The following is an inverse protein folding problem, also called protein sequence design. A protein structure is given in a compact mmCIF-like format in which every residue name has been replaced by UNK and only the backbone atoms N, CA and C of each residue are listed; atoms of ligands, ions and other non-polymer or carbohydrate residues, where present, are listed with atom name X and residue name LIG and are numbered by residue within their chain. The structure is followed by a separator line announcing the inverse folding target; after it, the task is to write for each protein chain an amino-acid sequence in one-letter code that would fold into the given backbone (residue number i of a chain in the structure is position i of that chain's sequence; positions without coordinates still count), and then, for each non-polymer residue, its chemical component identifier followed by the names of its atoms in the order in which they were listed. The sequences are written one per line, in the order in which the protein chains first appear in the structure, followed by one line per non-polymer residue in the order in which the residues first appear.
data_IF_252079804311
#
_entry.id   IF_252079804311
#
_cell.length_a   1.000
_cell.length_b   1.000
_cell.length_c   1.000
_cell.angle_alpha   90.00
_cell.angle_beta   90.00
_cell.angle_gamma   90.00
#
_symmetry.space_group_name_H-M   'P 1'
#
loop_
_entity.id
_entity.type
_entity.pdbx_description
1 polymer ?
#
# COMPACT_ATOMS: atom_id res chain seq x y z
N UNK A 1 -21.06 -16.77 -0.29
CA UNK A 1 -20.63 -17.87 0.27
C UNK A 1 -20.45 -17.50 1.86
N UNK A 2 -21.98 -18.54 2.48
CA UNK A 2 -22.28 -18.38 4.15
C UNK A 2 -20.67 -18.74 4.61
N UNK A 3 -20.17 -17.40 5.42
CA UNK A 3 -18.95 -18.08 6.32
C UNK A 3 -19.32 -18.81 7.86
N UNK A 4 -18.73 -20.07 7.63
CA UNK A 4 -18.95 -20.90 8.60
C UNK A 4 -17.85 -21.02 9.76
N UNK A 5 -18.02 -20.12 10.07
CA UNK A 5 -16.94 -20.11 11.06
C UNK A 5 -16.74 -18.46 12.16
N UNK A 6 -16.44 -18.81 13.44
CA UNK A 6 -16.39 -17.95 13.98
C UNK A 6 -15.59 -16.44 14.32
N UNK A 7 -15.52 -15.64 13.89
CA UNK A 7 -14.84 -14.34 13.98
C UNK A 7 -13.87 -14.16 15.33
N UNK A 8 -12.71 -14.36 15.00
CA UNK A 8 -11.54 -14.09 16.69
C UNK A 8 -11.42 -13.26 16.99
N UNK A 9 -11.02 -13.27 17.91
CA UNK A 9 -10.27 -11.79 18.43
C UNK A 9 -9.50 -11.10 17.64
N UNK A 10 -8.92 -12.03 17.27
CA UNK A 10 -7.54 -10.84 16.37
C UNK A 10 -7.73 -10.46 14.96
N UNK A 11 -8.28 -11.43 14.14
CA UNK A 11 -9.12 -11.42 12.89
C UNK A 11 -10.48 -9.84 13.02
N UNK A 12 -10.62 -9.76 13.97
CA UNK A 12 -11.82 -8.39 14.32
C UNK A 12 -10.76 -7.24 14.57
N UNK A 13 -9.56 -7.27 15.18
CA UNK A 13 -8.75 -6.49 15.61
C UNK A 13 -8.06 -5.91 14.12
N UNK A 14 -7.72 -6.59 13.33
CA UNK A 14 -6.98 -6.45 11.98
C UNK A 14 -7.82 -5.77 11.69
N UNK A 15 -9.32 -6.29 11.12
CA UNK A 15 -10.42 -5.35 10.44
C UNK A 15 -10.62 -4.03 10.92
N UNK A 16 -10.41 -3.97 12.33
CA UNK A 16 -10.63 -2.63 12.94
C UNK A 16 -9.27 -1.91 12.33
N UNK A 17 -8.49 -2.62 12.68
CA UNK A 17 -7.11 -1.39 12.38
C UNK A 17 -7.48 -1.39 10.56
N UNK A 18 -7.45 -2.25 9.76
CA UNK A 18 -7.97 -1.37 8.65
C UNK A 18 -9.28 -0.50 8.26
N UNK A 19 -9.91 -0.51 8.81
CA UNK A 19 -11.15 0.45 9.07
C UNK A 19 -10.93 1.66 9.33
N UNK A 20 -10.12 1.98 10.36
CA UNK A 20 -9.44 3.26 11.13
C UNK A 20 -8.68 3.82 9.75
N UNK A 21 -7.30 2.95 9.42
CA UNK A 21 -6.63 3.64 8.24
C UNK A 21 -7.02 3.92 7.30
N UNK A 22 -7.92 2.96 6.79
CA UNK A 22 -8.80 3.61 5.96
C UNK A 22 -9.77 4.74 5.92
N UNK A 23 -10.33 5.03 6.64
CA UNK A 23 -10.88 6.72 6.88
C UNK A 23 -10.07 7.25 7.24
N UNK A 24 -9.28 7.19 8.12
CA UNK A 24 -7.88 8.39 8.51
C UNK A 24 -7.10 9.19 6.96
N UNK A 25 -6.98 7.95 6.03
CA UNK A 25 -6.62 7.93 4.86
C UNK A 25 -7.39 8.90 4.37
N UNK A 26 -8.66 8.58 4.28
CA UNK A 26 -9.87 9.40 3.31
C UNK A 26 -10.31 10.83 4.35
N UNK A 27 -10.10 10.84 5.54
CA UNK A 27 -10.05 12.42 5.47
C UNK A 27 -8.77 13.55 5.81
N UNK A 28 -7.68 12.65 5.35
CA UNK A 28 -6.22 13.54 5.72
C UNK A 28 -6.01 13.54 7.10
N UNK A 29 -6.48 14.22 7.91
CA UNK A 29 -6.05 14.85 9.28
C UNK A 29 -7.60 14.86 10.10
N UNK A 30 -7.93 14.34 11.11
CA UNK A 30 -9.25 14.17 11.70
C UNK A 30 -9.04 13.96 13.83
N UNK A 31 -9.70 14.27 14.58
CA UNK A 31 -9.72 13.48 15.76
C UNK A 31 -9.92 12.23 16.26
N UNK A 32 -9.47 11.90 16.70
CA UNK A 32 -9.70 10.36 17.43
C UNK A 32 -11.48 10.07 17.94
N UNK A 33 -12.30 11.40 18.51
CA UNK A 33 -13.39 11.31 18.54
C UNK A 33 -14.06 11.47 17.23
N UNK A 34 -13.69 11.78 16.17
CA UNK A 34 -14.39 11.95 15.32
C UNK A 34 -14.62 10.48 13.95
N UNK A 35 -13.17 10.00 14.43
CA UNK A 35 -13.05 8.65 13.69
C UNK A 35 -13.71 7.57 14.58
N UNK A 36 -13.83 7.56 15.88
CA UNK A 36 -15.25 6.97 16.77
C UNK A 36 -16.43 6.95 15.91
N UNK A 37 -17.12 8.05 15.90
CA UNK A 37 -18.13 8.67 15.71
C UNK A 37 -18.41 8.15 14.21
N UNK A 38 -17.56 8.57 13.28
CA UNK A 38 -17.39 7.99 11.94
C UNK A 38 -17.34 6.50 11.47
N UNK A 39 -16.40 5.68 12.61
CA UNK A 39 -16.28 4.56 12.04
C UNK A 39 -17.89 3.44 13.03
N UNK A 40 -18.49 4.06 14.18
CA UNK A 40 -19.30 3.56 14.58
C UNK A 40 -18.12 2.70 15.99
N UNK A 41 -17.38 2.40 16.11
CA UNK A 41 -16.56 1.89 17.22
C UNK A 41 -16.31 2.70 18.36
N UNK A 42 -16.96 2.16 19.52
CA UNK A 42 -16.68 2.04 20.93
C UNK A 42 -15.04 3.22 20.83
N UNK A 43 -15.00 4.24 21.67
CA UNK A 43 -14.01 5.45 22.02
C UNK A 43 -13.13 4.45 22.72
N UNK A 44 -12.74 3.46 23.78
CA UNK A 44 -11.97 2.86 23.91
C UNK A 44 -11.03 1.85 23.09
N UNK A 45 -11.83 1.64 21.76
CA UNK A 45 -11.38 0.73 20.81
C UNK A 45 -10.51 1.48 20.01
N UNK A 46 -10.71 2.77 19.56
CA UNK A 46 -9.94 3.37 18.55
C UNK A 46 -8.68 4.34 19.70
N UNK A 47 -9.25 4.48 20.54
CA UNK A 47 -7.92 5.06 21.19
C UNK A 47 -6.57 3.61 21.29
N UNK A 48 -7.01 2.54 21.82
CA UNK A 48 -6.18 1.68 21.89
C UNK A 48 -5.53 1.36 20.08
N UNK A 49 -6.06 0.95 19.40
CA UNK A 49 -5.47 0.64 18.11
C UNK A 49 -4.52 2.22 17.59
N UNK A 50 -5.38 3.48 17.66
CA UNK A 50 -4.53 4.95 17.83
C UNK A 50 -3.16 4.83 18.40
N UNK A 51 -3.31 4.11 19.51
CA UNK A 51 -1.77 4.28 20.39
C UNK A 51 -0.98 3.32 19.87
N UNK A 52 -1.44 2.11 19.41
CA UNK A 52 -0.49 1.00 18.82
C UNK A 52 0.13 1.57 17.47
N UNK A 53 -0.68 2.46 16.44
CA UNK A 53 -0.46 3.22 15.39
C UNK A 53 0.51 4.19 15.45
N UNK A 54 0.90 4.75 16.84
CA UNK A 54 1.91 5.78 17.33
C UNK A 54 2.90 5.14 17.67
N UNK A 55 3.03 4.28 18.26
CA UNK A 55 3.97 3.67 18.84
C UNK A 55 5.11 3.03 17.93
N UNK A 56 4.04 2.69 16.92
CA UNK A 56 4.58 1.76 15.11
C UNK A 56 5.18 2.78 14.29
N UNK A 57 4.52 3.97 14.65
CA UNK A 57 4.94 5.38 13.67
C UNK A 57 4.51 5.84 12.26
N UNK A 58 3.37 4.71 12.32
CA UNK A 58 2.13 4.61 11.34
C UNK A 58 1.11 6.00 11.46
N UNK A 59 1.02 6.87 12.52
CA UNK A 59 0.40 7.92 12.61
C UNK A 59 1.14 8.78 13.58
N UNK A 60 0.89 10.46 13.10
CA UNK A 60 1.46 11.13 14.02
C UNK A 60 0.28 11.90 14.32
N UNK A 61 0.79 12.92 15.66
CA UNK A 61 -0.47 13.99 16.10
C UNK A 61 -0.01 14.96 15.48
N UNK A 62 -1.10 15.60 14.81
CA UNK A 62 -1.02 17.24 14.10
C UNK A 62 -1.70 17.86 15.08
N UNK A 63 -1.31 18.69 15.70
CA UNK A 63 -1.42 20.11 16.63
C UNK A 63 -2.97 19.83 17.63
N UNK A 64 -3.75 20.94 17.33
CA UNK A 64 -5.25 21.01 18.26
C UNK A 64 -6.14 21.10 16.81
N UNK A 65 -7.16 20.33 16.85
CA UNK A 65 -8.46 20.72 15.39
C UNK A 65 -9.33 21.67 16.70
N UNK A 66 -10.12 22.78 15.55
CA UNK A 66 -11.12 22.79 16.47
C UNK A 66 -12.66 21.94 16.51
N UNK A 67 -13.04 22.01 18.01
CA UNK A 67 -14.11 20.55 17.44
C UNK A 67 -15.09 21.08 17.86
N UNK A 68 -16.09 20.33 17.41
CA UNK A 68 -17.44 20.68 17.72
C UNK A 68 -18.47 21.66 18.33
N UNK A 69 -17.47 21.47 19.53
CA UNK A 69 -17.66 22.03 20.39
C UNK A 69 -16.93 23.19 21.54
N UNK A 70 -16.23 23.74 20.74
CA UNK A 70 -14.93 24.60 21.02
C UNK A 70 -14.32 23.77 21.99
N UNK A 71 -14.44 22.08 22.13
CA UNK A 71 -13.14 21.90 22.78
C UNK A 71 -12.03 21.11 21.92
N UNK A 72 -10.42 21.93 22.05
CA UNK A 72 -9.29 21.40 21.39
C UNK A 72 -9.38 19.82 21.39
N UNK A 73 -9.16 19.48 20.53
CA UNK A 73 -9.00 17.98 20.31
C UNK A 73 -7.77 17.36 19.37
N UNK A 74 -6.73 16.93 19.72
CA UNK A 74 -5.31 16.21 19.38
C UNK A 74 -5.64 15.88 17.63
N UNK A 75 -5.23 16.70 16.86
CA UNK A 75 -5.29 15.81 15.60
C UNK A 75 -4.57 14.90 15.20
N UNK A 76 -4.77 14.02 14.34
CA UNK A 76 -4.12 12.46 13.88
C UNK A 76 -4.08 12.37 12.34
N UNK A 77 -3.16 12.29 11.95
CA UNK A 77 -3.19 12.20 10.40
C UNK A 77 -1.88 10.77 10.31
N UNK A 78 -2.08 10.02 8.85
CA UNK A 78 -0.94 9.01 8.95
C UNK A 78 0.36 9.44 8.20
N UNK A 79 1.30 9.14 8.90
CA UNK A 79 2.73 9.57 8.69
C UNK A 79 3.29 9.35 7.33
N UNK A 80 3.86 10.30 6.86
CA UNK A 80 4.05 10.68 5.36
C UNK A 80 5.92 9.87 5.39
N UNK A 81 6.80 10.38 6.53
CA UNK A 81 8.07 10.31 6.41
C UNK A 81 8.74 9.07 6.90
N UNK A 82 8.17 8.49 7.73
CA UNK A 82 8.62 6.82 8.08
C UNK A 82 8.35 5.52 7.48
N UNK A 83 7.22 5.58 6.60
CA UNK A 83 6.88 4.09 5.43
C UNK A 83 6.85 4.17 4.79
N UNK A 84 6.94 3.11 3.95
CA UNK A 84 7.01 4.03 2.30
C UNK A 84 6.17 2.26 1.66
N UNK A 85 6.03 2.27 0.08
CA UNK A 85 5.78 1.24 -0.45
C UNK A 85 6.29 1.49 -2.01
N UNK A 86 6.72 -0.08 -2.44
CA UNK A 86 7.03 0.05 -3.55
C UNK A 86 5.66 -0.16 -4.57
N UNK A 87 5.46 0.43 -5.92
CA UNK A 87 4.05 0.10 -6.52
C UNK A 87 5.37 -0.21 -8.03
N UNK A 88 4.93 -1.23 -8.35
CA UNK A 88 5.43 -1.87 -9.66
C UNK A 88 4.11 -1.74 -11.04
N UNK A 89 4.68 -1.14 -12.01
CA UNK A 89 3.06 -1.44 -13.30
C UNK A 89 3.88 -2.18 -14.30
N UNK A 90 3.89 -3.07 -14.64
CA UNK A 90 4.00 -3.60 -15.77
C UNK A 90 2.83 -3.61 -17.08
N UNK A 91 3.12 -3.40 -17.95
CA UNK A 91 2.53 -3.11 -19.16
C UNK A 91 2.95 -3.51 -20.18
N UNK A 92 2.22 -3.50 -21.51
CA UNK A 92 2.59 -4.39 -22.58
C UNK A 92 3.26 -3.31 -23.66
N UNK A 93 3.75 -2.38 -23.53
CA UNK A 93 4.63 -1.93 -23.92
C UNK A 93 6.05 -1.16 -22.98
N UNK A 94 6.09 -1.05 -21.42
CA UNK A 94 6.44 -0.33 -20.63
C UNK A 94 6.44 -0.86 -18.99
N UNK A 95 7.39 -0.53 -18.13
CA UNK A 95 7.01 -0.69 -17.22
C UNK A 95 7.39 0.81 -15.87
N UNK A 96 6.85 0.86 -15.01
CA UNK A 96 7.04 1.48 -14.23
C UNK A 96 7.02 1.08 -12.73
N UNK A 97 8.38 1.56 -11.79
CA UNK A 97 8.95 1.80 -10.73
C UNK A 97 8.30 2.68 -9.84
N UNK A 98 7.77 2.44 -8.82
CA UNK A 98 7.30 4.12 -8.15
C UNK A 98 7.06 4.04 -6.26
N UNK A 99 7.89 4.64 -5.81
CA UNK A 99 7.59 5.16 -4.36
C UNK A 99 6.67 5.51 -3.71
N UNK A 100 5.95 5.37 -2.69
CA UNK A 100 4.57 5.89 -2.26
C UNK A 100 4.93 5.84 -0.71
N UNK A 101 4.16 6.55 -0.43
CA UNK A 101 4.01 6.96 1.18
C UNK A 101 2.83 6.10 1.34
N UNK A 102 2.38 5.83 2.81
CA UNK A 102 1.12 5.43 3.50
C UNK A 102 -0.19 5.90 2.95
N UNK A 103 -0.23 7.15 2.61
CA UNK A 103 -1.58 7.71 1.95
C UNK A 103 -1.64 7.54 0.54
N UNK A 104 -0.83 7.43 -0.28
CA UNK A 104 -0.66 6.62 -1.30
C UNK A 104 0.19 7.91 -2.75
N UNK A 105 0.74 8.85 -1.67
CA UNK A 105 1.21 9.99 -2.60
C UNK A 105 2.80 9.51 -2.72
N UNK A 106 2.33 9.59 -4.45
CA UNK A 106 3.85 9.46 -5.08
C UNK A 106 5.15 10.25 -4.77
N UNK A 107 6.43 9.55 -4.31
CA UNK A 107 7.59 10.57 -4.30
C UNK A 107 8.45 10.08 -5.01
N UNK A 108 8.61 9.25 -5.93
CA UNK A 108 9.25 9.22 -7.43
C UNK A 108 8.76 7.74 -8.06
N UNK A 109 8.64 8.09 -9.20
CA UNK A 109 8.44 7.09 -10.43
C UNK A 109 9.76 7.21 -11.37
N UNK A 110 9.99 6.31 -11.90
CA UNK A 110 10.53 5.92 -12.81
C UNK A 110 9.67 5.06 -14.19
N UNK A 111 9.72 5.20 -15.63
CA UNK A 111 8.86 4.61 -16.33
C UNK A 111 10.12 4.55 -17.31
N UNK A 112 10.06 3.01 -17.89
CA UNK A 112 10.85 2.78 -19.05
C UNK A 112 10.12 2.36 -20.31
N UNK A 113 10.09 2.45 -21.17
CA UNK A 113 9.40 2.15 -22.52
C UNK A 113 10.26 0.96 -22.94
N UNK A 114 9.55 -0.13 -23.54
CA UNK A 114 10.38 -0.81 -24.37
C UNK A 114 9.33 -1.21 -25.58
N UNK A 115 9.84 -1.92 -26.46
CA UNK A 115 9.36 -2.26 -28.32
C UNK A 115 9.38 -3.96 -28.12
N UNK A 116 8.03 -3.97 -27.90
CA UNK A 116 7.68 -5.78 -28.17
C UNK A 116 7.72 -6.61 -29.35
N UNK A 117 7.77 -5.49 -30.25
CA UNK A 117 8.40 -5.99 -32.01
C UNK A 117 9.97 -5.92 -31.93
N UNK A 118 10.97 -6.15 -30.80
CA UNK A 118 12.09 -6.23 -30.70
C UNK A 118 12.06 -7.14 -29.71
N UNK A 119 11.58 -8.04 -29.46
CA UNK A 119 11.25 -9.37 -28.91
C UNK A 119 11.99 -8.88 -27.56
N UNK A 120 12.13 -8.40 -26.68
CA UNK A 120 12.46 -7.91 -25.70
C UNK A 120 12.42 -9.30 -24.82
N UNK A 121 13.41 -9.70 -23.81
CA UNK A 121 13.44 -11.25 -23.00
C UNK A 121 12.90 -10.37 -21.51
N UNK A 122 11.80 -11.34 -21.38
CA UNK A 122 11.30 -10.65 -19.81
C UNK A 122 12.35 -11.32 -18.51
N UNK A 123 12.95 -11.74 -18.84
CA UNK A 123 13.60 -11.87 -18.01
C UNK A 123 14.87 -11.10 -17.33
N UNK A 124 15.22 -9.96 -18.52
CA UNK A 124 15.83 -9.02 -18.64
C UNK A 124 15.24 -7.55 -17.64
N UNK A 125 13.54 -7.62 -18.65
CA UNK A 125 12.65 -6.75 -17.70
C UNK A 125 12.74 -6.79 -16.63
N UNK A 126 12.55 -8.04 -15.57
CA UNK A 126 12.00 -8.23 -14.37
C UNK A 126 13.55 -8.34 -13.68
N UNK A 127 14.63 -8.22 -13.82
CA UNK A 127 15.80 -7.95 -13.53
C UNK A 127 16.42 -6.34 -13.40
N UNK A 128 15.69 -5.66 -14.34
CA UNK A 128 15.98 -4.39 -14.67
C UNK A 128 14.94 -3.91 -13.48
N UNK A 129 13.65 -4.10 -13.64
CA UNK A 129 12.93 -3.82 -12.13
C UNK A 129 13.17 -4.10 -11.06
N UNK A 130 13.83 -5.06 -10.88
CA UNK A 130 14.46 -5.64 -9.40
C UNK A 130 15.73 -4.96 -9.34
N UNK A 131 16.26 -4.47 -9.82
CA UNK A 131 17.53 -3.55 -10.20
C UNK A 131 16.94 -1.96 -9.14
N UNK A 132 15.95 -1.68 -10.13
CA UNK A 132 15.09 -0.63 -9.47
C UNK A 132 14.54 -0.41 -8.00
N UNK A 133 13.94 -1.84 -7.52
CA UNK A 133 13.41 -1.78 -6.36
C UNK A 133 14.63 -1.86 -5.37
N UNK A 134 15.91 -2.70 -5.71
CA UNK A 134 16.66 -2.65 -4.80
C UNK A 134 17.41 -1.11 -4.72
N UNK A 135 17.86 -0.54 -5.59
CA UNK A 135 18.07 1.10 -5.44
C UNK A 135 17.24 1.95 -4.75
N UNK A 136 15.95 1.88 -4.94
CA UNK A 136 14.75 2.29 -4.25
C UNK A 136 15.20 1.96 -2.49
N UNK A 137 15.49 0.95 -2.03
CA UNK A 137 15.96 0.34 -0.65
C UNK A 137 17.01 0.70 0.20
N UNK A 138 17.87 1.09 -1.19
CA UNK A 138 19.51 1.41 -0.67
C UNK A 138 19.02 2.65 -0.37
N UNK A 139 18.36 3.90 -1.45
CA UNK A 139 18.40 5.08 -0.98
C UNK A 139 17.78 5.31 0.12
N UNK A 140 16.29 4.95 0.40
CA UNK A 140 15.38 5.29 1.31
C UNK A 140 15.62 4.72 2.46
N UNK A 141 16.43 3.35 2.74
CA UNK A 141 16.44 2.70 3.93
C UNK A 141 15.27 1.30 3.70
N UNK A 142 16.16 0.25 3.68
CA UNK A 142 15.23 -1.25 3.39
C UNK A 142 14.31 -1.49 4.69
N UNK A 143 14.09 -1.07 6.16
CA UNK A 143 13.36 -1.22 7.09
C UNK A 143 12.26 -0.19 6.90
N UNK A 144 12.25 1.19 5.53
CA UNK A 144 11.62 2.01 5.75
C UNK A 144 10.42 1.38 4.83
N UNK A 145 10.45 0.50 4.26
CA UNK A 145 9.72 -0.21 3.36
C UNK A 145 9.31 -1.18 3.05
N UNK A 146 7.74 -0.91 3.75
CA UNK A 146 6.69 -2.17 3.99
C UNK A 146 6.06 -3.29 3.34
N UNK A 147 6.29 -2.63 2.12
CA UNK A 147 5.70 -3.46 1.30
C UNK A 147 5.88 -3.23 -0.15
N UNK A 148 5.97 -4.25 -1.23
CA UNK A 148 5.72 -4.12 -2.93
C UNK A 148 4.84 -4.88 -3.27
N UNK A 149 4.21 -3.85 -4.20
CA UNK A 149 3.08 -4.34 -5.20
C UNK A 149 3.08 -4.04 -6.77
N UNK A 150 2.77 -5.21 -7.40
CA UNK A 150 3.07 -4.99 -8.74
C UNK A 150 1.73 -5.53 -9.42
N UNK A 151 1.42 -4.84 -10.11
CA UNK A 151 0.27 -4.44 -11.39
C UNK A 151 0.65 -5.21 -12.23
N UNK A 152 0.30 -6.27 -13.04
CA UNK A 152 0.54 -6.82 -14.41
C UNK A 152 -0.43 -7.16 -15.10
N UNK A 153 -0.38 -7.39 -16.48
CA UNK A 153 -1.17 -7.39 -17.80
C UNK A 153 -2.14 -8.64 -17.46
N UNK A 154 -3.63 -9.05 -17.62
CA UNK A 154 -4.20 -10.30 -17.33
C UNK A 154 -4.19 -10.90 -18.24
N UNK A 155 -4.39 -12.78 -18.01
CA UNK A 155 -5.10 -13.05 -16.81
C UNK A 155 -3.79 -13.47 -16.01
N UNK A 156 -3.91 -13.12 -14.71
CA UNK A 156 -2.57 -13.44 -13.53
C UNK A 156 -3.57 -14.48 -12.75
N UNK A 157 -2.43 -15.50 -12.73
CA UNK A 157 -2.66 -16.84 -12.25
C UNK A 157 -2.20 -16.55 -10.31
N UNK A 158 -2.98 -16.31 -9.85
CA UNK A 158 -2.70 -15.47 -8.46
C UNK A 158 -1.63 -17.22 -7.69
N UNK A 159 -2.72 -18.09 -7.94
CA UNK A 159 -2.00 -19.25 -7.26
C UNK A 159 -0.70 -20.02 -7.79
N UNK A 160 -0.24 -19.77 -8.97
CA UNK A 160 0.85 -19.61 -9.64
C UNK A 160 2.14 -18.81 -9.69
N UNK A 161 1.60 -17.60 -9.47
CA UNK A 161 2.41 -16.69 -9.67
C UNK A 161 2.82 -15.82 -11.07
N UNK A 162 1.61 -16.18 -11.97
CA UNK A 162 2.24 -16.10 -13.61
C UNK A 162 1.40 -15.79 -14.15
N UNK A 163 1.37 -14.59 -15.36
CA UNK A 163 0.55 -14.23 -16.26
C UNK A 163 0.29 -15.57 -17.38
N UNK A 164 -0.60 -15.32 -17.61
CA UNK A 164 -1.32 -16.42 -18.47
C UNK A 164 -1.73 -16.47 -19.67
N UNK A 165 -1.69 -15.58 -20.23
CA UNK A 165 -1.45 -14.92 -22.20
C UNK A 165 -2.03 -13.41 -22.09
N UNK A 166 -0.98 -12.66 -22.69
CA UNK A 166 -1.59 -11.00 -22.89
C UNK A 166 -1.59 -11.03 -24.60
N UNK A 167 -2.69 -10.85 -25.30
CA UNK A 167 -2.12 -10.63 -26.80
C UNK A 167 -1.64 -9.62 -26.84
N UNK A 168 -0.75 -9.62 -27.77
CA UNK A 168 0.07 -8.59 -28.63
C UNK A 168 1.47 -8.58 -27.77
N UNK A 169 1.86 -9.43 -26.43
CA UNK A 169 2.55 -9.14 -26.08
C UNK A 169 3.04 -10.43 -25.03
N UNK A 170 3.62 -11.46 -25.99
CA UNK A 170 4.36 -12.53 -25.66
C UNK A 170 5.11 -12.90 -25.27
N UNK A 171 6.25 -12.38 -24.94
CA UNK A 171 6.55 -12.10 -23.90
C UNK A 171 6.72 -12.23 -22.68
N UNK A 172 5.46 -12.04 -22.13
CA UNK A 172 5.27 -11.77 -20.67
C UNK A 172 4.46 -13.40 -20.58
N UNK A 173 3.96 -14.26 -21.45
CA UNK A 173 3.46 -15.56 -21.72
C UNK A 173 3.98 -16.55 -20.65
N UNK A 174 3.40 -17.22 -19.75
CA UNK A 174 3.92 -18.21 -18.92
C UNK A 174 5.16 -17.15 -17.75
N UNK A 175 5.60 -16.26 -17.75
CA UNK A 175 6.62 -15.61 -16.58
C UNK A 175 6.22 -16.14 -15.24
N UNK A 176 7.07 -16.43 -14.38
CA UNK A 176 6.75 -16.70 -13.04
C UNK A 176 7.59 -15.12 -12.32
N UNK A 177 6.90 -14.43 -11.56
CA UNK A 177 6.61 -12.99 -11.11
C UNK A 177 7.32 -13.19 -9.77
N UNK A 178 7.58 -14.15 -8.72
CA UNK A 178 8.45 -14.57 -7.90
C UNK A 178 9.64 -15.21 -7.72
N UNK A 179 10.46 -15.18 -8.56
CA UNK A 179 11.81 -15.61 -8.66
C UNK A 179 12.48 -14.87 -8.70
#
# INVERSE_FOLDING_TARGET
MVQNRGINQDVTQEMNRSLLLKNLRREGMCSRAYLASLTGLKQATVTNIMKDFLNWGIVTEVGFLNGSKGRRSIGVSISQDRYRVIGVRLARKHYSVGLFDLTGTQITKKRVDFNPEEQPDAEDILNQIAAEMHALMKKYGKDTILAAGMAVPGPFIAKKNRIALITGADIWKDVDLKK
#
